data_IF_587179760485
#
_entry.id   IF_587179760485
#
_cell.length_a   1.000
_cell.length_b   1.000
_cell.length_c   1.000
_cell.angle_alpha   90.00
_cell.angle_beta   90.00
_cell.angle_gamma   90.00
#
_symmetry.space_group_name_H-M   'P 1'
#
loop_
_entity.id
_entity.type
_entity.pdbx_description
1 polymer ?
#
# COMPACT_ATOMS: atom_id res chain seq x y z
N UNK A 1 1.35 9.35 2.36
CA UNK A 1 2.36 8.25 1.77
C UNK A 1 2.00 6.66 2.30
N UNK A 2 2.18 5.62 1.14
CA UNK A 2 2.10 3.73 1.45
C UNK A 2 3.03 3.13 0.89
N UNK A 3 3.90 2.54 1.02
CA UNK A 3 5.18 2.05 0.72
C UNK A 3 5.21 0.06 0.65
N UNK A 4 5.13 -0.43 -0.10
CA UNK A 4 5.21 -1.93 0.06
C UNK A 4 6.75 -2.42 0.02
N UNK A 5 7.04 -3.10 1.20
CA UNK A 5 8.57 -3.44 0.82
C UNK A 5 8.57 -5.14 0.71
N UNK A 6 9.26 -6.41 0.05
CA UNK A 6 9.41 -7.04 0.09
C UNK A 6 10.91 -7.50 1.32
N UNK A 7 10.45 -8.17 2.24
CA UNK A 7 11.63 -8.83 3.41
C UNK A 7 11.69 -10.64 3.71
N UNK A 8 12.60 -11.33 3.28
CA UNK A 8 12.36 -13.02 3.62
C UNK A 8 10.59 -13.51 3.71
N UNK A 9 10.69 -13.38 2.25
CA UNK A 9 9.20 -13.85 1.58
C UNK A 9 8.06 -13.17 2.16
N UNK A 10 8.12 -12.39 3.08
CA UNK A 10 6.92 -11.34 3.66
C UNK A 10 6.87 -10.39 2.95
N UNK A 11 5.70 -9.55 2.51
CA UNK A 11 5.56 -7.90 1.90
C UNK A 11 5.21 -7.30 3.10
N UNK A 12 5.56 -6.07 3.58
CA UNK A 12 5.71 -4.85 4.99
C UNK A 12 5.12 -3.54 3.71
N UNK A 13 3.93 -3.21 4.60
CA UNK A 13 3.36 -2.28 4.26
C UNK A 13 3.71 -0.94 5.17
N UNK A 14 4.05 0.26 4.73
CA UNK A 14 4.74 1.14 5.88
C UNK A 14 3.96 2.57 5.14
N UNK A 15 2.97 2.85 5.94
CA UNK A 15 2.29 4.07 5.78
C UNK A 15 2.05 4.74 6.95
N UNK A 16 1.89 6.00 6.60
CA UNK A 16 1.57 7.49 7.67
C UNK A 16 0.01 6.80 8.14
N UNK A 17 -0.38 6.91 9.28
CA UNK A 17 -1.85 7.12 9.51
C UNK A 17 -2.79 8.51 9.63
N UNK A 18 -4.01 8.82 9.54
CA UNK A 18 -4.27 10.07 9.30
C UNK A 18 -4.30 10.85 10.62
N UNK A 19 -3.35 10.43 11.91
CA UNK A 19 -2.65 11.13 12.64
C UNK A 19 -1.25 11.55 12.34
N UNK A 20 -0.70 11.27 11.26
CA UNK A 20 0.19 11.29 10.80
C UNK A 20 1.97 10.48 11.84
N UNK A 21 1.19 9.49 12.22
CA UNK A 21 2.52 8.43 12.64
C UNK A 21 2.62 7.58 11.53
N UNK A 22 3.86 6.99 11.78
CA UNK A 22 3.96 6.03 10.83
C UNK A 22 3.70 4.65 11.38
N UNK A 23 3.15 3.83 10.53
CA UNK A 23 2.58 2.59 10.89
C UNK A 23 3.75 1.29 10.34
N UNK A 24 4.08 0.20 10.79
CA UNK A 24 4.71 -0.68 9.90
C UNK A 24 3.72 -1.87 9.71
N UNK A 25 3.09 -2.54 8.81
CA UNK A 25 2.67 -3.99 9.05
C UNK A 25 3.34 -4.94 8.26
N UNK A 26 3.72 -6.05 8.93
CA UNK A 26 3.89 -6.94 8.03
C UNK A 26 2.88 -8.10 7.63
N UNK A 27 3.02 -7.95 6.49
CA UNK A 27 1.68 -9.07 5.70
C UNK A 27 2.22 -10.48 6.08
N UNK A 28 0.83 -10.97 6.03
CA UNK A 28 0.88 -12.48 6.46
C UNK A 28 1.31 -13.12 5.38
N UNK A 29 2.11 -14.45 5.32
CA UNK A 29 3.37 -15.54 4.96
C UNK A 29 2.35 -15.68 3.90
N UNK A 30 2.59 -16.03 2.18
CA UNK A 30 2.12 -16.34 1.18
C UNK A 30 1.13 -15.07 0.41
N UNK A 31 0.91 -14.17 1.53
CA UNK A 31 0.42 -12.28 0.54
C UNK A 31 0.89 -11.92 -1.05
N UNK A 32 0.24 -12.73 -1.88
CA UNK A 32 0.65 -11.82 -3.53
C UNK A 32 1.37 -10.43 -3.81
N UNK A 33 1.71 -10.25 -4.64
CA UNK A 33 2.22 -8.65 -4.82
C UNK A 33 0.94 -7.74 -4.86
N UNK A 34 0.01 -8.36 -6.02
CA UNK A 34 -1.20 -8.06 -6.01
C UNK A 34 -2.06 -7.59 -5.15
N UNK A 35 -2.37 -9.10 -4.07
CA UNK A 35 -2.94 -8.45 -3.20
C UNK A 35 -2.42 -7.24 -1.85
N UNK A 36 -0.80 -7.18 -1.36
CA UNK A 36 -0.24 -5.90 -1.58
C UNK A 36 -0.05 -4.50 -1.69
N UNK A 37 -0.09 -4.54 -3.20
CA UNK A 37 -0.60 -3.42 -3.66
C UNK A 37 -1.61 -3.03 -3.90
N UNK A 38 -3.07 -3.74 -3.65
CA UNK A 38 -4.54 -3.25 -3.37
C UNK A 38 -4.73 -2.73 -2.07
N UNK A 39 -3.67 -3.49 -0.88
CA UNK A 39 -4.19 -3.10 0.50
C UNK A 39 -3.27 -1.99 0.66
N UNK A 40 -2.17 -1.33 0.14
CA UNK A 40 -1.62 -0.03 -0.41
C UNK A 40 -2.28 0.90 -0.67
N UNK A 41 -2.91 0.95 -1.91
CA UNK A 41 -4.39 1.80 -2.46
C UNK A 41 -5.34 1.69 -1.85
N UNK A 42 -6.06 0.57 -0.63
CA UNK A 42 -7.33 0.90 0.25
C UNK A 42 -6.13 1.77 1.35
N UNK A 43 -5.81 1.44 2.25
CA UNK A 43 -4.86 2.30 3.11
C UNK A 43 -4.73 3.66 2.68
N UNK A 44 -4.33 3.43 1.34
CA UNK A 44 -4.47 5.41 1.07
C UNK A 44 -5.44 6.01 0.69
N UNK A 45 -7.03 5.33 0.58
CA UNK A 45 -8.38 5.84 -0.12
C UNK A 45 -8.37 6.37 1.95
N UNK A 46 -8.71 5.10 2.70
CA UNK A 46 -8.78 5.50 4.24
C UNK A 46 -8.38 6.64 4.94
N UNK A 47 -6.97 6.95 4.31
CA UNK A 47 -6.07 8.72 4.90
C UNK A 47 -6.52 9.04 4.83
N UNK A 48 -7.19 9.65 3.63
CA UNK A 48 -7.61 11.23 2.88
C UNK A 48 -6.34 11.49 2.58
N UNK A 49 -5.47 10.76 1.53
CA UNK A 49 -4.15 11.42 1.26
C UNK A 49 -4.38 11.83 -0.47
N UNK A 50 -5.35 12.06 -0.64
CA UNK A 50 -5.71 12.96 -2.45
C UNK A 50 -4.85 13.90 -2.83
N UNK A 51 -3.90 13.64 -2.99
CA UNK A 51 -2.67 14.49 -3.67
C UNK A 51 -1.84 13.77 -4.46
N UNK A 52 -2.53 13.76 -5.74
CA UNK A 52 -1.65 13.39 -7.16
C UNK A 52 -0.95 12.21 -7.37
N UNK A 53 -1.52 11.22 -7.66
CA UNK A 53 -1.16 9.79 -8.81
C UNK A 53 -2.25 9.62 -9.57
N UNK A 54 -2.96 11.12 -10.06
CA UNK A 54 -3.70 10.78 -11.94
C UNK A 54 -2.64 10.29 -13.04
N UNK A 55 -1.97 9.24 -12.67
CA UNK A 55 -1.49 8.72 -14.26
C UNK A 55 -1.69 7.36 -14.68
N UNK A 56 -3.06 7.32 -15.39
CA UNK A 56 -3.47 6.43 -16.04
C UNK A 56 -2.39 5.74 -16.86
N UNK A 57 -2.25 4.17 -16.43
CA UNK A 57 -1.40 3.36 -17.47
C UNK A 57 -2.02 2.32 -17.18
N UNK A 58 -3.22 1.27 -18.06
CA UNK A 58 -3.12 0.38 -18.61
C UNK A 58 -4.20 -0.42 -17.72
N UNK A 59 -5.14 -0.66 -18.36
CA UNK A 59 -6.40 -1.68 -17.66
C UNK A 59 -6.58 -1.79 -19.32
N UNK A 60 -6.09 -2.68 -19.99
CA UNK A 60 -6.80 -3.30 -21.57
C UNK A 60 -7.82 -4.03 -20.97
N UNK A 61 -8.54 -3.95 -21.35
CA UNK A 61 -9.78 -4.93 -21.49
C UNK A 61 -9.67 -5.71 -22.81
#
# INVERSE_FOLDING_TARGET
>A
MACITKRRNRYILDFYDSQGKRQRQTLREGTTKKAACRLENSVFIQTGHNLVTTTKKGVTA
#
